data_IF_502532592048
#
_entry.id   IF_502532592048
#
_cell.length_a   1.000
_cell.length_b   1.000
_cell.length_c   1.000
_cell.angle_alpha   90.00
_cell.angle_beta   90.00
_cell.angle_gamma   90.00
#
_symmetry.space_group_name_H-M   'P 1'
#
loop_
_entity.id
_entity.type
_entity.pdbx_description
1 polymer ?
#
# COMPACT_ATOMS: atom_id res chain seq x y z
N UNK A 1 19.92 74.43 26.18
CA UNK A 1 21.44 73.18 26.09
C UNK A 1 20.49 71.90 26.13
N UNK A 2 20.84 70.37 25.37
CA UNK A 2 21.05 69.44 25.62
C UNK A 2 19.77 68.68 25.92
N UNK A 3 19.15 67.61 25.06
CA UNK A 3 19.13 66.28 24.81
C UNK A 3 17.49 65.59 25.73
N UNK A 4 16.46 65.42 24.91
CA UNK A 4 15.83 64.24 24.78
C UNK A 4 14.80 64.58 24.16
N UNK A 5 15.42 64.39 22.92
CA UNK A 5 15.00 63.94 21.48
C UNK A 5 15.21 62.15 21.64
N UNK A 6 13.84 61.49 21.94
CA UNK A 6 14.31 59.73 21.25
C UNK A 6 13.20 59.04 22.57
N UNK A 7 12.42 58.98 22.66
CA UNK A 7 12.06 57.61 23.23
C UNK A 7 10.30 57.32 22.58
N UNK A 8 9.62 57.86 21.91
CA UNK A 8 8.11 57.37 21.23
C UNK A 8 8.23 56.65 19.62
N UNK A 9 9.46 56.62 19.60
CA UNK A 9 9.44 55.96 17.66
C UNK A 9 10.34 54.47 18.65
N UNK A 10 10.13 53.95 19.41
CA UNK A 10 10.85 52.44 19.48
C UNK A 10 9.26 51.65 20.05
N UNK A 11 8.36 52.08 20.88
CA UNK A 11 7.64 50.89 21.05
C UNK A 11 6.69 50.82 19.97
N UNK A 12 6.70 51.04 18.77
CA UNK A 12 5.87 50.57 17.62
C UNK A 12 6.11 49.55 16.64
N UNK A 13 7.56 49.61 17.06
CA UNK A 13 8.36 48.53 15.86
C UNK A 13 8.73 46.65 16.73
N UNK A 14 8.27 46.77 17.81
CA UNK A 14 8.65 45.40 18.39
C UNK A 14 7.21 44.39 18.56
N UNK A 15 6.14 45.21 18.20
CA UNK A 15 4.73 44.40 18.09
C UNK A 15 4.70 43.35 16.48
N UNK A 16 5.91 43.97 15.75
CA UNK A 16 5.26 42.83 14.91
C UNK A 16 6.39 42.01 14.05
N UNK A 17 7.08 41.27 15.36
CA UNK A 17 7.70 40.51 15.29
C UNK A 17 6.82 38.80 16.16
N UNK A 18 5.88 39.21 16.20
CA UNK A 18 5.47 37.78 17.30
C UNK A 18 4.07 36.89 16.87
N UNK A 19 3.63 37.14 15.59
CA UNK A 19 2.74 36.27 14.86
C UNK A 19 3.59 35.24 14.58
N UNK A 20 4.18 34.44 13.93
CA UNK A 20 4.28 33.38 13.03
C UNK A 20 2.77 33.03 13.10
N UNK A 21 2.15 33.15 12.25
CA UNK A 21 1.03 32.00 11.88
C UNK A 21 1.03 31.02 12.33
N UNK A 22 0.33 30.46 13.45
CA UNK A 22 0.55 29.18 14.05
C UNK A 22 -0.24 28.66 12.59
N UNK A 23 -0.04 28.17 11.58
CA UNK A 23 -0.31 27.41 10.67
C UNK A 23 -0.72 25.98 11.28
N UNK A 24 -2.08 26.23 11.50
CA UNK A 24 -2.40 24.83 11.65
C UNK A 24 -2.41 24.24 10.70
N UNK A 25 -1.29 23.63 10.54
CA UNK A 25 -1.97 22.43 9.43
C UNK A 25 -3.42 22.15 9.24
N UNK A 26 -4.03 22.28 8.36
CA UNK A 26 -5.47 21.73 7.96
C UNK A 26 -4.74 20.36 8.64
N UNK A 27 -6.22 20.08 9.38
CA UNK A 27 -6.15 18.30 9.93
C UNK A 27 -6.32 17.38 8.15
N UNK A 28 -5.80 16.10 8.46
CA UNK A 28 -5.11 15.30 7.76
C UNK A 28 -6.20 14.92 6.70
N UNK A 29 -6.36 15.24 5.60
CA UNK A 29 -7.69 14.02 5.36
C UNK A 29 -7.44 12.87 4.49
N UNK A 30 -8.58 12.16 4.53
CA UNK A 30 -8.36 10.93 3.80
C UNK A 30 -9.27 11.39 2.03
N UNK A 31 -8.53 10.65 1.30
CA UNK A 31 -9.43 10.27 -0.12
C UNK A 31 -9.72 8.81 0.05
N UNK A 32 -10.86 8.72 -0.60
CA UNK A 32 -11.07 7.06 -1.01
C UNK A 32 -11.57 7.62 -2.98
N UNK A 33 -10.92 6.45 -3.60
CA UNK A 33 -11.07 6.49 -4.82
C UNK A 33 -11.56 5.60 -5.66
N UNK A 34 -12.56 5.50 -6.36
CA UNK A 34 -13.49 4.27 -6.62
C UNK A 34 -13.18 4.28 -8.44
N UNK A 35 -13.86 3.01 -8.94
CA UNK A 35 -14.32 3.08 -10.07
C UNK A 35 -15.49 3.05 -10.50
N UNK A 36 -16.07 4.05 -10.72
CA UNK A 36 -18.14 3.59 -11.24
C UNK A 36 -18.79 3.02 -12.12
N UNK A 37 -18.85 1.89 -12.48
CA UNK A 37 -19.13 1.49 -13.70
C UNK A 37 -20.12 2.18 -14.20
N UNK A 38 -21.47 2.43 -13.56
CA UNK A 38 -22.59 3.19 -14.49
C UNK A 38 -22.57 4.90 -14.56
N UNK A 39 -21.34 5.23 -14.31
CA UNK A 39 -20.93 6.47 -14.93
C UNK A 39 -19.55 6.54 -15.67
N UNK A 40 -18.96 5.35 -15.71
CA UNK A 40 -17.37 4.95 -16.91
C UNK A 40 -16.58 6.00 -16.07
N UNK A 41 -16.46 6.17 -15.11
CA UNK A 41 -15.29 7.30 -14.49
C UNK A 41 -14.77 6.89 -13.20
N UNK A 42 -13.12 7.19 -12.97
CA UNK A 42 -13.19 7.46 -11.29
C UNK A 42 -13.58 8.63 -10.50
N UNK A 43 -13.82 7.81 -9.15
CA UNK A 43 -14.49 9.40 -8.62
C UNK A 43 -13.92 9.35 -7.50
N UNK A 44 -13.77 9.97 -6.75
CA UNK A 44 -13.61 10.60 -5.17
C UNK A 44 -14.41 10.92 -3.81
N UNK A 45 -14.19 9.92 -2.71
CA UNK A 45 -14.57 10.99 -1.84
C UNK A 45 -13.79 11.15 -0.73
N UNK A 46 -14.06 12.13 0.12
CA UNK A 46 -13.12 12.47 1.71
C UNK A 46 -13.50 11.89 2.79
N UNK A 47 -13.11 10.40 2.93
CA UNK A 47 -14.15 9.24 3.32
C UNK A 47 -12.54 8.21 3.29
N UNK A 48 -12.52 7.42 4.41
CA UNK A 48 -11.39 6.48 4.72
C UNK A 48 -11.57 5.34 3.96
N UNK A 49 -13.09 4.89 3.49
CA UNK A 49 -13.73 4.00 2.73
C UNK A 49 -14.79 4.69 2.07
N UNK A 50 -15.14 3.87 0.82
CA UNK A 50 -16.11 4.08 0.03
C UNK A 50 -17.68 3.84 0.42
N UNK A 51 -18.13 4.87 0.48
CA UNK A 51 -19.48 4.49 0.47
C UNK A 51 -20.76 5.10 -0.38
N UNK A 52 -21.11 4.34 -1.46
CA UNK A 52 -21.84 4.01 -2.42
C UNK A 52 -23.38 5.44 -1.86
N UNK A 53 -23.74 5.38 -0.90
CA UNK A 53 -25.17 6.15 -0.75
C UNK A 53 -24.64 7.72 -0.60
N UNK A 54 -23.44 8.15 -0.40
CA UNK A 54 -22.86 9.36 -0.30
C UNK A 54 -22.64 9.93 -1.74
N UNK A 55 -22.34 11.44 -2.52
CA UNK A 55 -22.41 12.08 -3.05
C UNK A 55 -20.72 11.92 -3.15
N UNK A 56 -20.35 12.01 -5.02
CA UNK A 56 -18.68 11.86 -5.18
C UNK A 56 -18.58 12.64 -5.87
N UNK A 57 -16.85 13.30 -5.98
CA UNK A 57 -16.65 14.11 -6.64
C UNK A 57 -15.96 13.47 -7.83
N UNK A 58 -15.24 14.11 -8.89
CA UNK A 58 -14.72 14.25 -9.65
C UNK A 58 -13.02 14.14 -9.29
N UNK A 59 -12.03 13.48 -10.14
CA UNK A 59 -10.99 13.33 -9.72
C UNK A 59 -10.08 14.64 -9.60
N UNK A 60 -10.44 15.94 -10.64
CA UNK A 60 -10.30 17.29 -10.47
C UNK A 60 -10.15 18.01 -8.82
N UNK A 61 -11.27 17.49 -8.54
CA UNK A 61 -11.33 17.66 -6.72
C UNK A 61 -10.30 17.13 -6.22
N UNK A 62 -10.08 15.72 -5.88
CA UNK A 62 -8.97 15.38 -5.43
C UNK A 62 -8.08 15.72 -5.84
N UNK A 63 -7.06 15.96 -6.86
CA UNK A 63 -6.07 16.79 -6.97
C UNK A 63 -5.74 18.47 -6.87
N UNK A 64 -7.10 19.19 -6.96
CA UNK A 64 -6.73 20.68 -6.21
C UNK A 64 -6.79 20.57 -4.98
N UNK A 65 -7.20 19.76 -4.08
CA UNK A 65 -7.71 19.88 -2.64
C UNK A 65 -6.36 18.45 -1.91
N UNK A 66 -5.90 17.48 -2.60
CA UNK A 66 -4.93 17.35 -2.25
C UNK A 66 -3.63 17.74 -1.25
N UNK A 67 -3.58 17.75 -0.09
CA UNK A 67 -2.75 18.35 0.79
C UNK A 67 -1.14 17.80 1.62
N UNK A 68 0.09 18.18 1.28
CA UNK A 68 0.59 17.44 2.56
C UNK A 68 0.17 17.15 3.77
N UNK A 69 0.09 15.79 4.02
CA UNK A 69 0.05 14.92 5.11
C UNK A 69 -1.30 14.32 5.06
N UNK A 70 -1.91 14.37 3.95
CA UNK A 70 -3.21 13.56 3.77
C UNK A 70 -3.29 12.07 3.15
N UNK A 71 -3.93 11.64 3.27
CA UNK A 71 -3.94 10.07 2.45
C UNK A 71 -5.29 9.65 1.54
N UNK A 72 -3.96 9.17 0.61
CA UNK A 72 -4.90 8.42 -0.64
C UNK A 72 -5.51 6.81 -0.36
N UNK A 73 -6.73 6.27 -1.20
CA UNK A 73 -6.95 4.82 -0.91
C UNK A 73 -7.21 4.79 -2.50
N UNK A 74 -6.87 4.16 -3.05
CA UNK A 74 -7.29 3.79 -4.65
C UNK A 74 -7.90 2.38 -4.26
N UNK A 75 -8.96 2.48 -4.86
CA UNK A 75 -9.73 1.01 -4.72
C UNK A 75 -10.27 0.30 -5.96
N UNK A 76 -9.83 -0.48 -6.58
CA UNK A 76 -10.03 -1.08 -7.69
C UNK A 76 -10.99 -2.94 -7.38
N UNK A 77 -11.52 -3.14 -8.36
CA UNK A 77 -12.22 -4.63 -8.77
C UNK A 77 -11.94 -4.49 -10.01
N UNK A 78 -12.49 -6.38 -10.15
CA UNK A 78 -12.77 -6.86 -11.36
C UNK A 78 -13.55 -5.96 -12.06
N UNK A 79 -14.12 -5.08 -12.18
CA UNK A 79 -14.68 -4.27 -13.52
C UNK A 79 -13.99 -2.96 -13.14
N UNK A 80 -13.46 -2.65 -12.57
CA UNK A 80 -12.22 -1.38 -12.75
C UNK A 80 -11.34 -1.57 -13.88
N UNK A 81 -11.38 -0.28 -14.85
CA UNK A 81 -10.14 -0.39 -16.28
C UNK A 81 -9.00 -0.09 -15.30
N UNK A 82 -8.39 -0.11 -15.72
CA UNK A 82 -6.41 0.33 -15.43
C UNK A 82 -6.76 1.68 -14.92
N UNK A 83 -6.62 1.83 -13.88
CA UNK A 83 -6.31 3.40 -13.46
C UNK A 83 -5.11 4.07 -14.14
N UNK A 84 -4.39 3.80 -14.64
CA UNK A 84 -2.97 4.72 -15.09
C UNK A 84 -1.99 5.02 -14.25
N UNK A 85 -0.95 5.82 -14.74
CA UNK A 85 0.27 6.73 -13.56
C UNK A 85 -0.87 7.28 -12.60
N UNK A 86 -0.26 6.35 -11.06
CA UNK A 86 -0.79 7.57 -9.91
C UNK A 86 0.86 8.15 -9.90
N UNK A 87 0.47 10.00 -10.43
CA UNK A 87 1.43 10.93 -10.46
C UNK A 87 1.10 11.71 -8.60
N UNK A 88 2.02 11.60 -7.88
CA UNK A 88 1.73 12.12 -6.64
C UNK A 88 2.45 13.31 -6.08
N UNK A 89 2.20 14.37 -6.30
CA UNK A 89 3.27 15.80 -5.73
C UNK A 89 3.34 16.45 -4.43
N UNK A 90 2.55 15.64 -3.67
CA UNK A 90 2.37 15.96 -2.27
C UNK A 90 3.13 15.17 -1.58
N UNK A 91 3.58 15.66 -0.33
CA UNK A 91 4.37 14.56 0.97
C UNK A 91 2.60 13.64 1.75
N UNK A 92 2.73 12.86 1.13
CA UNK A 92 1.86 12.09 1.49
C UNK A 92 1.71 11.37 3.45
N UNK A 93 1.10 11.18 4.42
CA UNK A 93 0.91 10.22 5.44
C UNK A 93 0.88 8.79 4.44
N UNK A 94 -0.08 8.39 4.00
CA UNK A 94 -0.63 7.00 3.05
C UNK A 94 -1.14 6.77 2.24
N UNK A 95 -0.48 5.78 1.18
CA UNK A 95 -0.92 5.94 -0.12
C UNK A 95 -1.35 4.36 -0.06
N UNK A 96 -3.10 3.74 0.08
CA UNK A 96 -3.70 2.51 -0.12
C UNK A 96 -3.96 2.14 -1.59
N UNK A 97 -3.39 0.52 -1.67
CA UNK A 97 -3.85 0.11 -3.53
C UNK A 97 -4.45 -1.04 -2.73
N UNK A 98 -5.65 -0.78 -2.82
CA UNK A 98 -6.29 -2.30 -3.04
C UNK A 98 -7.48 -3.17 -4.45
N UNK A 99 -6.80 -4.21 -4.90
CA UNK A 99 -7.96 -4.72 -5.78
C UNK A 99 -7.57 -4.08 -6.97
N UNK A 100 -6.35 -3.94 -7.03
CA UNK A 100 -6.04 -2.93 -8.87
C UNK A 100 -5.57 -3.73 -8.93
N UNK A 101 -6.50 -4.72 -10.35
CA UNK A 101 -5.95 -5.87 -11.30
C UNK A 101 -5.05 -5.05 -11.94
N UNK A 102 -5.15 -4.05 -13.28
CA UNK A 102 -4.76 -3.84 -14.01
C UNK A 102 -3.39 -3.20 -12.90
N UNK A 103 -1.81 -2.94 -13.44
CA UNK A 103 -0.54 -2.78 -13.28
C UNK A 103 -0.81 -1.19 -12.88
N UNK A 104 -0.27 -0.58 -11.69
CA UNK A 104 -0.59 0.83 -11.17
C UNK A 104 1.10 0.94 -11.06
N UNK A 105 1.42 2.32 -11.58
CA UNK A 105 2.45 2.94 -11.27
C UNK A 105 2.44 4.18 -10.63
N UNK A 106 2.87 4.08 -9.68
CA UNK A 106 3.31 5.54 -8.58
C UNK A 106 4.61 6.05 -8.74
N UNK A 107 4.33 7.22 -9.01
CA UNK A 107 5.05 8.41 -8.95
C UNK A 107 4.87 9.16 -8.16
N UNK A 108 5.60 9.07 -6.85
CA UNK A 108 5.94 9.59 -5.69
C UNK A 108 7.29 10.62 -6.16
N UNK A 109 6.74 11.98 -6.21
CA UNK A 109 7.48 12.97 -6.39
C UNK A 109 8.26 14.07 -4.64
N UNK A 110 6.96 13.57 -4.14
CA UNK A 110 7.74 13.80 -2.37
C UNK A 110 7.74 12.46 -1.75
N UNK A 111 8.32 12.17 -0.57
CA UNK A 111 7.70 11.44 0.16
C UNK A 111 6.45 11.05 0.51
N UNK A 112 6.36 9.57 0.74
CA UNK A 112 4.88 9.18 1.67
C UNK A 112 5.14 8.09 2.47
N UNK A 113 5.19 8.51 3.17
CA UNK A 113 5.45 8.09 4.76
C UNK A 113 5.19 6.38 4.84
N UNK A 114 3.79 5.83 4.13
CA UNK A 114 3.31 4.93 4.65
C UNK A 114 2.63 4.16 2.91
N UNK A 115 3.27 2.87 2.13
CA UNK A 115 2.45 2.82 1.15
C UNK A 115 1.88 1.16 1.46
N UNK A 116 0.64 0.78 1.03
CA UNK A 116 -0.02 -0.30 1.56
C UNK A 116 0.07 -0.65 -0.09
N UNK A 117 0.08 -1.95 -0.62
CA UNK A 117 0.05 -3.08 -1.50
C UNK A 117 -0.88 -3.86 -1.17
N UNK A 118 -2.15 -4.11 -0.89
CA UNK A 118 -3.15 -4.90 -0.63
C UNK A 118 -3.09 -5.95 -1.67
N UNK A 119 -4.58 -7.47 -0.82
CA UNK A 119 -4.59 -8.01 -1.78
C UNK A 119 -5.15 -7.45 -3.21
N UNK A 120 -4.97 -8.73 -4.11
CA UNK A 120 -5.05 -8.38 -5.65
C UNK A 120 -4.50 -7.42 -6.58
N UNK A 121 -3.27 -6.28 -5.98
CA UNK A 121 -2.74 -5.28 -6.67
C UNK A 121 -1.80 -5.89 -6.98
N UNK A 122 -1.24 -5.51 -8.38
CA UNK A 122 -0.39 -5.40 -9.18
C UNK A 122 0.42 -4.08 -8.91
N UNK A 123 1.96 -3.33 -8.64
CA UNK A 123 2.10 -2.44 -8.44
C UNK A 123 3.86 -1.57 -8.52
N UNK A 124 4.17 -0.91 -9.41
CA UNK A 124 5.23 -0.51 -9.41
C UNK A 124 5.36 0.99 -8.67
N UNK A 125 6.64 1.21 -7.91
CA UNK A 125 6.60 2.05 -6.69
C UNK A 125 7.99 2.81 -7.10
N UNK A 126 7.56 4.03 -7.62
CA UNK A 126 8.96 5.08 -8.38
C UNK A 126 8.88 6.26 -7.09
N UNK A 127 10.24 6.67 -7.02
CA UNK A 127 10.72 8.05 -5.58
C UNK A 127 10.95 7.31 -4.31
N UNK A 128 10.26 8.43 -3.49
CA UNK A 128 10.46 8.39 -2.09
C UNK A 128 9.40 7.90 -1.45
N UNK A 129 10.05 6.83 -0.50
CA UNK A 129 9.10 6.36 0.60
C UNK A 129 9.74 5.72 1.90
N UNK A 130 8.93 5.80 3.00
CA UNK A 130 9.58 5.44 4.10
C UNK A 130 9.61 3.79 4.33
N UNK A 131 8.20 3.62 4.54
CA UNK A 131 7.84 2.33 4.49
C UNK A 131 7.09 1.69 3.38
N UNK A 132 6.96 0.75 3.06
CA UNK A 132 6.22 -0.22 2.11
C UNK A 132 5.22 -1.16 2.62
N UNK A 133 4.13 -1.97 2.59
CA UNK A 133 3.52 -3.08 2.87
C UNK A 133 2.89 -3.68 2.23
N UNK A 134 3.23 -4.92 1.89
CA UNK A 134 2.83 -6.07 0.56
C UNK A 134 1.84 -6.86 0.95
N UNK A 135 0.60 -7.31 0.92
CA UNK A 135 -0.20 -8.62 1.37
C UNK A 135 -0.35 -9.76 0.53
N UNK A 136 -0.72 -10.72 0.97
CA UNK A 136 -1.47 -12.10 0.01
C UNK A 136 -0.81 -12.24 -1.37
N UNK A 137 -1.84 -12.21 -2.37
CA UNK A 137 -1.51 -12.21 -3.66
C UNK A 137 -1.04 -11.26 -4.16
N UNK A 138 -0.65 -9.81 -3.78
CA UNK A 138 -0.31 -9.09 -4.29
C UNK A 138 1.15 -8.97 -5.16
N UNK A 139 1.54 -8.64 -6.69
CA UNK A 139 2.87 -8.58 -6.70
C UNK A 139 3.14 -6.61 -7.05
N UNK A 140 4.69 -6.56 -6.20
CA UNK A 140 4.99 -4.99 -6.07
C UNK A 140 6.44 -5.15 -6.29
N UNK A 141 6.74 -4.09 -7.39
CA UNK A 141 8.07 -4.05 -7.70
C UNK A 141 8.68 -2.68 -6.99
N UNK A 142 9.66 -2.49 -5.86
CA UNK A 142 9.92 -1.23 -5.29
C UNK A 142 11.63 -0.41 -5.97
N UNK A 143 11.34 0.82 -6.77
CA UNK A 143 12.63 0.79 -7.00
C UNK A 143 13.55 1.71 -6.84
N UNK A 144 13.02 2.27 -5.63
CA UNK A 144 14.21 3.14 -4.62
C UNK A 144 13.99 2.79 -3.37
N UNK A 145 15.28 2.77 -2.64
CA UNK A 145 15.34 2.74 -1.44
C UNK A 145 14.03 2.62 -0.74
N UNK A 146 14.10 1.71 0.39
CA UNK A 146 13.00 1.88 1.78
C UNK A 146 13.68 1.17 2.72
N UNK A 147 12.98 2.05 3.74
CA UNK A 147 13.88 1.76 5.41
C UNK A 147 13.08 0.72 6.20
N UNK A 148 11.62 0.04 5.57
CA UNK A 148 10.96 -0.65 5.53
C UNK A 148 9.78 -1.18 4.81
N UNK A 149 10.08 -2.52 4.83
CA UNK A 149 9.89 -3.56 4.27
C UNK A 149 8.89 -4.35 4.56
N UNK A 150 7.19 -4.73 4.86
CA UNK A 150 6.40 -5.71 5.50
C UNK A 150 5.99 -6.50 4.29
N UNK A 151 5.91 -7.50 4.08
CA UNK A 151 5.36 -8.72 3.78
C UNK A 151 4.51 -9.58 4.26
N UNK A 152 3.21 -9.66 4.29
CA UNK A 152 2.30 -10.57 5.44
C UNK A 152 1.43 -10.78 4.43
N UNK A 153 1.04 -12.24 4.53
CA UNK A 153 -0.06 -13.22 4.02
C UNK A 153 -1.15 -13.55 5.17
N UNK A 154 -1.90 -12.77 5.14
CA UNK A 154 -3.50 -12.48 5.83
C UNK A 154 -4.40 -13.98 6.00
N UNK A 155 -4.76 -13.99 4.16
CA UNK A 155 -5.38 -15.08 3.42
C UNK A 155 -4.92 -15.96 2.45
N UNK A 156 -3.40 -15.65 2.05
CA UNK A 156 -2.60 -16.40 1.29
C UNK A 156 -1.23 -15.88 1.62
N UNK A 157 -0.01 -17.03 0.72
CA UNK A 157 1.10 -16.09 0.90
C UNK A 157 1.58 -16.47 -0.26
N UNK A 158 1.07 -15.41 -1.44
CA UNK A 158 1.68 -15.58 -2.87
C UNK A 158 2.14 -14.41 -3.17
N UNK A 159 2.50 -13.59 -2.86
CA UNK A 159 3.21 -12.49 -2.74
C UNK A 159 4.17 -12.79 -3.46
N UNK A 160 4.49 -11.58 -5.07
CA UNK A 160 5.86 -11.58 -5.70
C UNK A 160 6.32 -9.82 -5.17
N UNK A 161 7.64 -9.74 -5.05
CA UNK A 161 8.26 -8.40 -4.79
C UNK A 161 9.50 -8.73 -4.88
N UNK A 162 10.03 -7.53 -5.68
CA UNK A 162 11.70 -6.87 -5.12
C UNK A 162 11.84 -6.19 -5.19
N UNK A 163 13.23 -5.62 -4.52
CA UNK A 163 13.47 -4.32 -4.64
C UNK A 163 14.77 -4.38 -5.69
N UNK A 164 14.73 -3.26 -5.96
CA UNK A 164 16.04 -2.27 -6.83
C UNK A 164 16.98 -1.68 -5.88
N UNK A 165 16.23 -0.90 -5.13
CA UNK A 165 17.02 0.10 -4.20
C UNK A 165 17.28 -0.56 -2.85
N UNK A 166 18.02 -0.25 -1.98
CA UNK A 166 18.03 -1.00 -0.91
C UNK A 166 17.06 -1.19 0.13
N UNK A 167 16.96 -2.44 1.22
CA UNK A 167 16.05 -2.33 2.18
C UNK A 167 16.63 -2.28 3.55
N UNK A 168 16.62 -1.73 4.25
CA UNK A 168 17.11 -1.50 5.53
C UNK A 168 16.68 -2.38 6.57
N UNK A 169 15.35 -2.74 6.48
CA UNK A 169 14.61 -3.81 7.05
C UNK A 169 13.61 -4.24 6.62
N UNK A 170 13.53 -5.63 6.30
CA UNK A 170 12.46 -6.52 6.03
C UNK A 170 11.97 -7.56 6.36
N UNK A 171 10.87 -7.76 6.77
CA UNK A 171 10.40 -8.72 7.51
C UNK A 171 8.63 -9.29 6.68
N UNK A 172 8.90 -10.70 6.83
CA UNK A 172 7.73 -11.85 6.31
C UNK A 172 7.01 -12.35 7.54
N UNK A 173 5.99 -12.29 7.30
CA UNK A 173 4.52 -12.48 8.32
C UNK A 173 3.47 -13.00 7.96
N UNK A 174 2.92 -14.12 8.55
CA UNK A 174 1.92 -15.31 7.80
C UNK A 174 1.25 -14.79 9.63
N UNK A 175 0.06 -14.27 9.15
CA UNK A 175 -0.57 -14.33 10.01
C UNK A 175 -0.84 -13.39 11.73
N UNK A 176 0.28 -12.40 11.51
CA UNK A 176 1.15 -11.90 12.49
C UNK A 176 2.31 -13.26 13.09
N UNK A 177 2.51 -14.19 12.56
CA UNK A 177 3.71 -14.77 13.01
C UNK A 177 5.34 -14.38 12.28
N UNK A 178 5.88 -14.33 12.71
CA UNK A 178 6.77 -13.44 11.80
C UNK A 178 7.67 -14.64 11.59
N UNK A 179 8.03 -15.14 9.89
CA UNK A 179 8.75 -16.29 9.11
C UNK A 179 10.06 -16.13 9.36
N UNK A 180 10.47 -14.37 9.10
CA UNK A 180 11.80 -14.23 8.41
C UNK A 180 12.14 -12.92 9.12
N UNK A 181 13.07 -12.39 8.99
CA UNK A 181 13.88 -11.10 9.08
C UNK A 181 15.09 -10.54 8.91
N UNK A 182 14.78 -9.94 7.75
CA UNK A 182 16.40 -9.64 6.87
C UNK A 182 16.40 -7.50 6.91
N UNK A 183 18.15 -7.69 7.61
CA UNK A 183 18.24 -6.10 7.91
C UNK A 183 19.52 -6.17 6.62
N UNK A 184 19.75 -4.84 5.95
CA UNK A 184 20.10 -4.05 5.07
C UNK A 184 20.62 -5.25 3.97
N UNK A 185 19.33 -5.01 3.47
CA UNK A 185 19.44 -6.15 1.95
C UNK A 185 19.85 -5.25 0.97
N UNK A 186 20.70 -6.18 0.12
CA UNK A 186 21.83 -5.25 -0.58
C UNK A 186 20.71 -4.94 -2.26
N UNK A 187 21.04 -3.61 -2.46
CA UNK A 187 20.48 -2.82 -3.76
C UNK A 187 20.30 -4.24 -4.59
N UNK A 188 18.89 -4.24 -5.40
CA UNK A 188 18.66 -5.11 -6.90
C UNK A 188 18.89 -6.43 -6.64
N UNK A 189 18.69 -7.23 -5.15
CA UNK A 189 19.14 -8.55 -4.25
C UNK A 189 17.78 -9.24 -3.98
N UNK A 190 17.16 -8.29 -3.55
CA UNK A 190 15.87 -8.74 -2.92
C UNK A 190 14.47 -9.30 -4.15
N UNK A 191 14.58 -10.95 -3.44
CA UNK A 191 13.39 -11.51 -4.06
C UNK A 191 12.92 -12.36 -3.52
N UNK A 192 11.56 -12.15 -3.62
CA UNK A 192 10.43 -12.66 -2.94
C UNK A 192 9.47 -13.72 -4.13
N UNK A 193 9.27 -14.30 -4.09
CA UNK A 193 8.36 -15.76 -5.13
C UNK A 193 7.49 -15.93 -4.47
N UNK A 194 5.95 -15.99 -4.78
CA UNK A 194 4.81 -17.09 -4.27
C UNK A 194 4.89 -16.87 -3.25
N UNK A 195 5.23 -15.98 -1.77
CA UNK A 195 5.57 -15.88 -0.48
C UNK A 195 6.60 -16.37 0.01
N UNK A 196 7.51 -16.77 -0.95
CA UNK A 196 9.24 -17.30 -0.42
C UNK A 196 9.91 -16.35 -0.77
N UNK A 197 11.47 -16.28 0.82
CA UNK A 197 12.40 -15.88 0.19
C UNK A 197 13.31 -16.54 -0.76
N UNK A 198 13.86 -15.74 -1.83
CA UNK A 198 14.71 -16.27 -2.77
C UNK A 198 15.99 -15.08 -2.99
N UNK A 199 16.46 -14.30 -2.18
CA UNK A 199 17.03 -13.85 -2.05
C UNK A 199 18.33 -14.53 -1.54
N UNK A 200 19.55 -14.53 -1.96
CA UNK A 200 20.64 -15.10 -1.74
C UNK A 200 21.10 -14.61 -0.17
N UNK A 201 21.04 -15.15 0.57
CA UNK A 201 22.08 -15.13 2.11
C UNK A 201 22.88 -14.24 2.19
N UNK A 202 23.86 -14.01 1.24
CA UNK A 202 25.05 -13.35 0.87
C UNK A 202 24.54 -11.60 1.14
N UNK A 203 23.48 -11.48 0.23
CA UNK A 203 22.77 -9.87 0.08
C UNK A 203 22.06 -9.26 1.30
N UNK A 204 21.83 -10.04 2.84
CA UNK A 204 21.50 -9.73 3.88
C UNK A 204 21.92 -9.77 4.89
N UNK A 205 21.70 -9.57 6.67
CA UNK A 205 22.01 -9.80 7.39
C UNK A 205 20.36 -10.18 8.35
N UNK A 206 20.57 -11.49 8.57
CA UNK A 206 19.68 -11.84 10.05
C UNK A 206 19.69 -11.27 10.99
N UNK A 207 20.69 -10.66 11.96
CA UNK A 207 21.17 -10.10 12.92
C UNK A 207 20.62 -8.13 12.72
N UNK A 208 20.16 -7.77 13.78
CA UNK A 208 19.97 -6.33 14.13
C UNK A 208 21.15 -5.50 13.90
N UNK A 209 21.60 -4.92 12.84
CA UNK A 209 23.18 -3.53 13.29
C UNK A 209 22.66 -3.27 14.28
N UNK A 210 21.93 -2.54 15.30
CA UNK A 210 22.12 -1.69 16.38
C UNK A 210 21.97 -3.16 17.41
N UNK A 211 21.56 -4.13 17.31
CA UNK A 211 21.71 -4.99 18.71
C UNK A 211 23.27 -5.93 18.42
N UNK A 212 24.05 -5.59 18.93
CA UNK A 212 25.24 -5.96 18.67
C UNK A 212 25.88 -7.10 19.30
N UNK A 213 24.16 -8.47 19.70
CA UNK A 213 24.18 -9.78 19.61
C UNK A 213 24.39 -10.91 18.55
N UNK A 214 25.16 -11.90 18.42
CA UNK A 214 25.40 -13.09 17.47
C UNK A 214 23.82 -13.43 17.47
N UNK A 215 22.54 -13.12 17.78
CA UNK A 215 21.71 -14.08 17.82
C UNK A 215 20.90 -14.19 16.50
N UNK A 216 20.52 -14.83 15.63
CA UNK A 216 19.74 -14.54 13.94
C UNK A 216 18.21 -14.23 14.60
N UNK A 217 18.14 -13.22 14.60
CA UNK A 217 16.31 -12.95 14.46
C UNK A 217 15.41 -14.31 14.37
N UNK A 218 14.81 -14.13 14.76
CA UNK A 218 13.62 -15.36 15.33
C UNK A 218 13.19 -15.53 13.81
N UNK A 219 13.64 -16.73 13.42
CA UNK A 219 13.07 -17.79 11.91
C UNK A 219 12.05 -18.19 12.99
N UNK A 220 10.91 -17.65 12.92
CA UNK A 220 9.11 -17.91 13.60
C UNK A 220 9.27 -19.27 12.45
N UNK A 221 9.20 -20.78 13.09
CA UNK A 221 9.42 -22.03 12.91
C UNK A 221 8.08 -21.77 12.07
N UNK A 222 8.09 -22.01 10.70
CA UNK A 222 6.93 -22.37 10.01
C UNK A 222 5.89 -23.13 10.57
N UNK A 223 4.53 -23.23 10.81
CA UNK A 223 3.69 -23.97 11.75
C UNK A 223 3.73 -25.48 11.25
N UNK A 224 4.39 -26.29 11.90
CA UNK A 224 4.79 -27.87 11.59
C UNK A 224 3.21 -28.21 11.39
N UNK A 225 2.91 -27.69 9.78
CA UNK A 225 1.17 -28.41 9.55
C UNK A 225 1.23 -30.09 9.79
N UNK A 226 0.62 -30.39 10.73
CA UNK A 226 0.13 -31.85 10.68
C UNK A 226 -0.10 -32.11 9.52
N UNK A 227 0.21 -33.49 9.59
CA UNK A 227 -0.74 -34.54 8.51
C UNK A 227 -2.00 -33.99 7.86
N UNK A 228 -2.97 -33.95 9.70
CA UNK A 228 -4.18 -33.74 8.75
C UNK A 228 -4.12 -32.76 8.48
N UNK A 229 -3.89 -31.47 8.86
CA UNK A 229 -4.07 -29.93 8.48
C UNK A 229 -3.70 -30.43 6.44
N UNK A 230 -2.71 -30.52 6.03
CA UNK A 230 -1.84 -30.59 4.62
C UNK A 230 -3.20 -31.68 3.85
N UNK A 231 -4.02 -32.65 5.00
CA UNK A 231 -5.07 -33.57 3.77
C UNK A 231 -6.07 -32.43 4.39
N UNK A 232 -6.42 -32.07 4.91
CA UNK A 232 -7.97 -30.96 5.04
C UNK A 232 -7.10 -29.63 4.50
N UNK A 233 -6.57 -29.42 4.02
CA UNK A 233 -6.11 -28.09 2.75
C UNK A 233 -6.34 -28.76 1.70
N UNK A 234 -6.13 -29.79 1.38
CA UNK A 234 -6.16 -30.50 0.51
C UNK A 234 -7.71 -30.90 -0.25
N UNK A 235 -8.26 -31.38 0.83
CA UNK A 235 -9.81 -30.93 0.38
C UNK A 235 -10.67 -30.61 0.30
N UNK A 236 -9.94 -28.97 1.19
CA UNK A 236 -10.91 -28.11 1.08
C UNK A 236 -10.27 -27.31 -0.85
N UNK A 237 -9.17 -27.70 -1.31
CA UNK A 237 -8.91 -27.10 -2.64
C UNK A 237 -9.64 -28.15 -3.65
N UNK A 238 -9.89 -29.32 -3.31
CA UNK A 238 -10.93 -29.87 -4.33
C UNK A 238 -11.92 -29.78 -4.10
N UNK A 239 -12.93 -29.27 -2.70
CA UNK A 239 -14.23 -28.65 -2.63
C UNK A 239 -14.47 -27.56 -3.54
N UNK A 240 -13.23 -26.35 -3.54
CA UNK A 240 -13.36 -25.39 -4.47
C UNK A 240 -12.90 -25.72 -6.03
N UNK A 241 -12.76 -26.34 -6.15
CA UNK A 241 -12.81 -26.74 -7.47
C UNK A 241 -14.22 -28.18 -7.86
N UNK A 242 -14.98 -28.68 -7.17
CA UNK A 242 -16.02 -29.05 -7.82
C UNK A 242 -17.38 -28.23 -7.49
N UNK A 243 -16.77 -27.16 -6.89
CA UNK A 243 -18.00 -25.67 -6.60
C UNK A 243 -17.80 -24.90 -7.99
N UNK A 244 -16.54 -25.30 -8.69
CA UNK A 244 -15.79 -24.10 -9.88
C UNK A 244 -16.51 -25.15 -11.28
N UNK A 245 -16.43 -26.40 -11.24
CA UNK A 245 -17.18 -26.81 -12.62
C UNK A 245 -18.24 -26.83 -12.18
N UNK A 246 -19.30 -27.11 -10.99
CA UNK A 246 -20.96 -27.30 -11.09
C UNK A 246 -21.61 -25.17 -11.75
N UNK A 247 -20.60 -24.71 -11.00
CA UNK A 247 -21.35 -23.67 -11.97
C UNK A 247 -21.09 -23.06 -13.08
N UNK A 248 -20.06 -23.82 -14.06
CA UNK A 248 -19.72 -23.90 -15.39
C UNK A 248 -20.98 -24.70 -16.26
N UNK A 249 -21.79 -26.05 -15.52
CA UNK A 249 -22.41 -26.60 -16.04
C UNK A 249 -23.94 -25.85 -15.89
N UNK A 250 -24.50 -24.94 -15.53
CA UNK A 250 -25.23 -23.88 -15.17
C UNK A 250 -25.56 -22.63 -16.46
N UNK A 251 -24.49 -22.69 -16.82
CA UNK A 251 -23.91 -21.51 -18.36
C UNK A 251 -24.15 -22.69 -19.39
N UNK A 252 -24.64 -24.22 -19.59
CA UNK A 252 -24.74 -25.02 -20.94
C UNK A 252 -26.16 -25.46 -20.56
N UNK A 253 -27.24 -24.92 -20.02
CA UNK A 253 -28.62 -24.81 -20.09
C UNK A 253 -28.65 -24.52 -21.69
N UNK A 254 -29.60 -25.21 -22.47
CA UNK A 254 -30.13 -24.22 -23.76
C UNK A 254 -31.36 -23.42 -23.39
N UNK A 255 -31.03 -22.46 -24.08
CA UNK A 255 -32.07 -21.15 -24.07
C UNK A 255 -33.77 -22.26 -24.50
N UNK A 256 -35.14 -21.72 -23.62
CA UNK A 256 -35.67 -22.47 -23.67
C UNK A 256 -36.42 -21.65 -25.65
N UNK A 257 -37.04 -22.86 -25.67
CA UNK A 257 -37.38 -22.10 -27.91
C UNK A 257 -38.43 -21.32 -27.59
N UNK A 258 -38.14 -20.15 -28.56
CA UNK A 258 -39.42 -19.29 -28.88
C UNK A 258 -40.23 -20.26 -29.31
N UNK A 259 -41.92 -20.11 -28.91
CA UNK A 259 -42.63 -20.88 -29.43
C UNK A 259 -43.50 -19.44 -30.26
N UNK A 260 -43.10 -19.35 -31.62
CA UNK A 260 -44.38 -18.62 -32.65
C UNK A 260 -45.12 -19.45 -32.55
N UNK A 261 -46.38 -18.10 -32.20
CA UNK A 261 -47.46 -17.92 -32.71
C UNK A 261 -47.85 -16.67 -33.85
#
# INVERSE_FOLDING_TARGET
MKKTVSIILVLLAVFSSFISPAVFAAEPHTYSVKYIPEKGEWRVQQLSSWDSTRENGNMDYLWGNLQDGDSLVILGDENSPAFGDLKIEKKLAKLTLFAVTSSIIVYAQQNISEIYVLKGTVASLNGSYDSVYVYDNSACNINNDVKKLQISGETCMKMSVTALGKVDFCQIDNRGNVIETMYNVAPGTLKIVDGENKTDAANYSPYDPNNGQNEPAPVGEAPEYSFWDKIINFFKRIWSFIIMVTHITDFLKPLPALTLI
#
